data_IF_655450610759
#
_entry.id   IF_655450610759
#
_cell.length_a   1.000
_cell.length_b   1.000
_cell.length_c   1.000
_cell.angle_alpha   90.00
_cell.angle_beta   90.00
_cell.angle_gamma   90.00
#
_symmetry.space_group_name_H-M   'P 1'
#
loop_
_entity.id
_entity.type
_entity.pdbx_description
1 polymer ?
#
# COMPACT_ATOMS: atom_id res chain seq x y z
N UNK A 1 8.56 5.61 20.95
CA UNK A 1 7.04 5.49 20.40
C UNK A 1 6.45 4.24 20.06
N UNK A 2 6.16 3.84 20.60
CA UNK A 2 4.80 2.55 19.89
C UNK A 2 3.98 3.03 18.77
N UNK A 3 3.47 2.09 18.04
CA UNK A 3 2.54 2.64 16.82
C UNK A 3 1.32 3.25 17.11
N UNK A 4 0.68 2.59 18.52
CA UNK A 4 -0.22 3.31 18.95
C UNK A 4 0.11 4.88 19.34
N UNK A 5 1.36 5.24 19.91
CA UNK A 5 1.37 6.45 20.17
C UNK A 5 1.58 7.52 18.95
N UNK A 6 2.20 6.44 18.36
CA UNK A 6 2.42 7.43 16.81
C UNK A 6 1.17 7.44 16.08
N UNK A 7 0.00 7.13 16.03
CA UNK A 7 -1.24 7.63 15.59
C UNK A 7 -1.76 8.50 16.61
N UNK A 8 -1.85 7.91 17.74
CA UNK A 8 -2.43 9.40 18.97
C UNK A 8 -1.56 10.42 18.76
N UNK A 9 -0.23 10.81 18.40
CA UNK A 9 0.35 11.99 18.11
C UNK A 9 -0.48 12.77 16.48
N UNK A 10 -0.08 11.74 15.65
CA UNK A 10 -0.68 12.13 14.32
C UNK A 10 -1.96 12.57 14.69
N UNK A 11 -3.02 11.75 15.44
CA UNK A 11 -4.45 12.29 15.32
C UNK A 11 -4.53 13.64 16.18
N UNK A 12 -3.86 13.81 17.08
CA UNK A 12 -3.75 15.25 17.97
C UNK A 12 -3.30 16.70 16.94
N UNK A 13 -2.52 16.17 16.28
CA UNK A 13 -2.04 17.62 15.32
C UNK A 13 -2.76 17.43 13.99
N UNK A 14 -4.39 17.15 13.86
CA UNK A 14 -5.00 16.75 12.34
C UNK A 14 -4.32 17.72 10.93
N UNK A 15 -4.01 19.14 11.75
CA UNK A 15 -3.88 20.54 10.73
C UNK A 15 -2.19 19.61 10.05
N UNK A 16 -1.70 19.33 10.46
CA UNK A 16 -0.09 19.34 10.02
C UNK A 16 -0.32 17.89 8.93
N UNK A 17 -1.27 16.55 9.29
CA UNK A 17 -1.50 16.09 8.04
C UNK A 17 -2.32 16.34 7.17
N UNK A 18 -3.17 16.61 7.24
CA UNK A 18 -3.93 17.82 6.23
C UNK A 18 -3.65 18.58 5.47
N UNK A 19 -2.71 19.59 5.22
CA UNK A 19 -1.42 20.17 5.06
C UNK A 19 -0.58 19.54 4.28
N UNK A 20 -0.33 18.55 4.65
CA UNK A 20 1.05 17.45 3.73
C UNK A 20 0.11 16.55 2.99
N UNK A 21 -0.58 16.14 3.27
CA UNK A 21 -1.68 15.33 2.16
C UNK A 21 -2.70 16.21 1.56
N UNK A 22 -3.01 17.49 1.85
CA UNK A 22 -3.04 18.18 0.54
C UNK A 22 -1.90 19.04 -0.37
N UNK A 23 -0.66 19.14 0.06
CA UNK A 23 0.11 19.43 -0.70
C UNK A 23 0.48 18.62 -1.98
N UNK A 24 0.67 16.99 -1.63
CA UNK A 24 0.73 16.51 -2.39
C UNK A 24 -0.33 15.95 -3.66
N UNK A 25 -1.56 16.08 -3.50
CA UNK A 25 -2.44 16.27 -4.92
C UNK A 25 -2.23 18.03 -5.48
N UNK A 26 -2.09 18.65 -4.44
CA UNK A 26 -1.99 20.16 -5.23
C UNK A 26 -0.50 20.58 -5.67
N UNK A 27 0.47 19.94 -5.86
CA UNK A 27 1.51 19.59 -6.17
C UNK A 27 1.62 18.80 -7.19
N UNK A 28 0.69 17.80 -7.34
CA UNK A 28 1.11 16.75 -8.74
C UNK A 28 0.00 17.66 -9.57
N UNK A 29 -0.80 18.74 -9.22
CA UNK A 29 -2.12 19.19 -10.21
C UNK A 29 -1.52 20.63 -10.79
N UNK A 30 -0.45 21.15 -10.29
CA UNK A 30 0.40 22.42 -10.29
C UNK A 30 1.47 21.80 -11.37
N UNK A 31 2.00 20.50 -10.75
CA UNK A 31 3.17 20.05 -11.90
C UNK A 31 2.51 19.43 -13.54
N UNK A 32 1.02 19.20 -13.45
CA UNK A 32 0.43 18.61 -14.74
C UNK A 32 0.15 20.39 -15.44
N UNK A 33 -0.08 21.15 -14.99
CA UNK A 33 -0.47 22.69 -15.60
C UNK A 33 0.93 22.84 -15.75
N UNK A 34 1.77 23.25 -15.16
CA UNK A 34 3.52 23.47 -15.70
C UNK A 34 4.21 22.69 -16.48
N UNK A 35 3.96 21.28 -16.24
CA UNK A 35 4.64 21.09 -17.07
C UNK A 35 4.07 19.68 -18.37
N UNK A 36 3.42 20.51 -18.81
CA UNK A 36 2.20 19.90 -19.87
C UNK A 36 2.66 19.21 -20.56
N UNK A 37 2.86 17.69 -21.06
CA UNK A 37 3.41 17.20 -22.44
C UNK A 37 5.27 17.16 -22.06
N UNK A 38 5.63 17.48 -21.28
CA UNK A 38 6.81 17.43 -20.79
C UNK A 38 7.19 16.40 -19.67
N UNK A 39 6.06 16.06 -18.83
CA UNK A 39 6.07 14.80 -17.79
C UNK A 39 7.22 14.21 -17.64
N UNK A 40 7.42 13.15 -18.63
CA UNK A 40 8.15 12.41 -19.06
C UNK A 40 10.12 12.79 -19.15
N UNK A 41 10.20 14.47 -19.10
CA UNK A 41 11.43 14.77 -18.89
C UNK A 41 11.90 15.39 -17.84
N UNK A 42 13.05 15.73 -17.86
CA UNK A 42 13.61 16.01 -16.62
C UNK A 42 13.54 17.52 -16.62
N UNK A 43 12.93 18.24 -15.32
CA UNK A 43 12.72 17.71 -14.15
C UNK A 43 11.62 16.84 -13.40
N UNK A 44 10.69 17.12 -13.97
CA UNK A 44 9.44 16.70 -13.76
C UNK A 44 8.53 14.75 -13.89
N UNK A 45 9.94 14.31 -14.31
CA UNK A 45 9.67 12.98 -14.23
C UNK A 45 10.51 12.78 -12.55
N UNK A 46 11.29 13.28 -12.15
CA UNK A 46 11.79 13.22 -10.97
C UNK A 46 10.79 13.63 -9.64
N UNK A 47 10.07 15.10 -9.52
CA UNK A 47 9.14 15.28 -8.78
C UNK A 47 8.20 14.45 -9.22
N UNK A 48 7.51 13.29 -10.13
CA UNK A 48 6.66 12.84 -10.30
C UNK A 48 6.67 11.67 -9.48
N UNK A 49 7.84 10.80 -9.64
CA UNK A 49 8.55 9.56 -8.78
C UNK A 49 8.31 10.33 -7.08
N UNK A 50 8.86 11.77 -6.89
CA UNK A 50 9.03 11.91 -5.41
C UNK A 50 7.87 11.60 -5.04
N UNK A 51 6.30 12.46 -5.58
CA UNK A 51 5.13 12.53 -5.24
C UNK A 51 4.32 11.21 -5.00
N UNK A 52 5.39 10.24 -6.24
CA UNK A 52 4.10 8.53 -6.12
C UNK A 52 4.61 8.09 -5.19
N UNK A 53 6.24 8.14 -4.76
CA UNK A 53 6.72 7.62 -3.63
C UNK A 53 6.08 7.81 -1.88
N UNK A 54 5.84 9.29 -1.86
CA UNK A 54 5.51 9.86 -0.83
C UNK A 54 3.74 9.98 -0.66
N UNK A 55 2.86 9.74 -1.52
CA UNK A 55 1.68 9.26 -1.51
C UNK A 55 1.42 7.75 -1.68
N UNK A 56 2.19 6.52 -2.07
CA UNK A 56 2.04 5.50 -2.03
C UNK A 56 2.33 4.62 -0.87
N UNK A 57 3.53 5.22 -0.17
CA UNK A 57 3.92 4.86 0.85
C UNK A 57 2.59 4.49 2.08
N UNK A 58 2.43 5.84 2.58
CA UNK A 58 1.70 5.73 3.77
C UNK A 58 0.22 5.46 2.91
N UNK A 59 0.04 5.85 2.26
CA UNK A 59 -1.58 5.22 0.86
C UNK A 59 -1.37 3.26 1.14
N UNK A 60 -0.01 2.58 0.82
CA UNK A 60 -0.31 1.20 0.75
C UNK A 60 0.06 0.56 2.42
N UNK A 61 0.71 1.27 3.20
CA UNK A 61 0.54 0.58 4.56
C UNK A 61 -0.54 1.16 5.50
N UNK A 62 -1.54 2.22 4.84
CA UNK A 62 -2.66 2.32 5.67
C UNK A 62 -3.84 0.96 5.21
N UNK A 63 -3.37 0.98 3.70
CA UNK A 63 -4.32 -0.23 3.15
C UNK A 63 -4.75 -1.07 3.78
N UNK A 64 -2.67 -1.97 3.81
CA UNK A 64 -2.35 -3.05 4.72
C UNK A 64 -3.21 -3.34 6.20
N UNK A 65 -2.60 -2.24 6.75
CA UNK A 65 -3.47 -2.28 8.25
C UNK A 65 -4.70 -2.77 8.56
N UNK A 66 -5.51 -1.57 7.65
CA UNK A 66 -6.96 -1.58 7.83
C UNK A 66 -7.35 -3.10 7.19
N UNK A 67 -6.72 -3.69 6.08
CA UNK A 67 -6.90 -4.92 5.78
C UNK A 67 -6.54 -6.04 6.82
N UNK A 68 -5.59 -6.21 7.18
CA UNK A 68 -5.31 -6.64 8.87
C UNK A 68 -6.26 -6.76 9.77
N UNK A 69 -6.92 -5.27 9.71
CA UNK A 69 -7.54 -5.36 11.63
C UNK A 69 -8.79 -5.49 10.67
N UNK A 70 -9.45 -5.92 9.08
CA UNK A 70 -10.35 -6.58 8.99
C UNK A 70 -10.50 -7.89 9.03
N UNK A 71 -9.29 -8.29 8.18
CA UNK A 71 -9.27 -9.95 8.38
C UNK A 71 -8.86 -10.89 9.91
N UNK A 72 -8.02 -10.17 10.64
CA UNK A 72 -7.58 -10.95 11.89
C UNK A 72 -8.33 -10.23 13.41
N UNK A 73 -8.57 -9.31 13.46
CA UNK A 73 -9.14 -8.31 14.51
C UNK A 73 -10.49 -8.48 14.88
N UNK A 74 -11.10 -8.70 13.70
CA UNK A 74 -12.87 -8.22 13.16
C UNK A 74 -13.10 -6.96 14.43
N UNK A 75 -12.43 -5.91 14.06
CA UNK A 75 -12.40 -4.68 15.06
C UNK A 75 -13.49 -3.79 13.86
N UNK A 76 -14.34 -2.87 14.80
CA UNK A 76 -15.39 -1.85 14.09
C UNK A 76 -14.16 -0.98 12.93
N UNK A 77 -13.79 -1.35 11.71
CA UNK A 77 -13.30 -0.42 10.80
C UNK A 77 -13.60 0.90 11.04
N UNK A 78 -15.43 0.75 11.69
CA UNK A 78 -15.91 2.68 11.87
C UNK A 78 -15.17 3.12 12.95
N UNK A 79 -14.24 2.67 13.77
CA UNK A 79 -13.79 2.96 14.63
C UNK A 79 -12.19 3.42 14.65
N UNK A 80 -11.67 3.08 13.32
CA UNK A 80 -10.47 3.49 12.60
C UNK A 80 -10.13 4.99 12.24
N UNK A 81 -9.69 5.68 12.64
CA UNK A 81 -9.35 6.80 12.58
C UNK A 81 -9.09 7.36 11.24
N UNK A 82 -10.14 8.18 10.80
CA UNK A 82 -9.85 8.55 9.17
C UNK A 82 -8.97 9.29 8.70
N UNK A 83 -8.19 10.09 9.79
CA UNK A 83 -7.05 11.13 9.63
C UNK A 83 -6.09 9.99 9.30
N UNK A 84 -5.48 8.92 9.74
CA UNK A 84 -4.46 7.71 9.27
C UNK A 84 -4.81 6.03 8.64
N UNK A 85 -5.87 6.26 8.46
CA UNK A 85 -6.43 5.03 7.53
C UNK A 85 -7.23 5.48 6.14
N UNK A 86 -8.03 6.60 6.30
CA UNK A 86 -8.83 6.75 4.81
C UNK A 86 -7.76 7.79 4.21
N UNK A 87 -7.35 8.95 5.00
CA UNK A 87 -7.02 10.25 4.43
C UNK A 87 -5.27 9.28 3.58
N UNK A 88 -4.57 8.84 4.02
CA UNK A 88 -3.56 8.17 2.97
C UNK A 88 -4.25 8.04 1.82
N UNK A 89 -4.88 6.65 2.10
CA UNK A 89 -5.69 6.50 0.55
C UNK A 89 -6.13 6.97 0.09
N UNK A 90 -7.55 8.43 -0.04
CA UNK A 90 -7.62 9.39 -0.36
C UNK A 90 -6.52 10.23 -1.63
N UNK A 91 -5.71 10.60 -0.58
CA UNK A 91 -4.59 11.27 -1.05
C UNK A 91 -3.47 10.25 -2.23
N UNK A 92 -3.53 9.07 -1.66
CA UNK A 92 -2.68 8.11 -3.11
C UNK A 92 -3.82 8.07 -4.34
N UNK A 93 -4.98 8.19 -4.18
CA UNK A 93 -5.63 7.31 -5.50
C UNK A 93 -5.39 8.80 -6.02
N UNK A 94 -5.68 10.16 -5.24
CA UNK A 94 -6.13 11.33 -6.14
C UNK A 94 -4.89 11.74 -6.58
N UNK A 95 -3.62 11.76 -5.75
CA UNK A 95 -2.71 11.89 -6.22
C UNK A 95 -2.15 11.18 -7.59
N UNK A 96 -2.09 9.90 -7.75
CA UNK A 96 -1.90 8.91 -8.49
C UNK A 96 -2.93 9.28 -9.93
N UNK A 97 -3.57 9.62 -9.88
CA UNK A 97 -4.94 9.63 -11.03
C UNK A 97 -4.62 11.31 -11.70
N UNK A 98 -4.56 11.81 -10.96
CA UNK A 98 -3.51 13.65 -11.49
C UNK A 98 -2.36 13.32 -12.07
N UNK A 99 -1.65 12.00 -11.86
CA UNK A 99 -0.29 12.20 -12.56
C UNK A 99 -0.48 11.14 -13.88
N UNK A 100 -1.18 10.26 -13.66
CA UNK A 100 -1.52 9.43 -14.89
C UNK A 100 -1.95 10.58 -16.16
N UNK A 101 -2.84 11.23 -15.46
CA UNK A 101 -3.19 12.13 -16.86
C UNK A 101 -2.37 13.13 -17.26
N UNK A 102 -1.01 13.06 -16.98
CA UNK A 102 0.12 13.86 -17.61
C UNK A 102 1.18 12.99 -18.30
N UNK A 103 1.80 12.00 -17.70
CA UNK A 103 2.75 10.91 -17.47
C UNK A 103 1.52 9.66 -17.54
N UNK A 104 2.39 9.12 -18.26
CA UNK A 104 2.69 7.35 -18.23
C UNK A 104 2.99 6.39 -17.11
N UNK A 105 2.77 5.79 -15.69
CA UNK A 105 3.57 5.23 -15.25
C UNK A 105 4.86 4.40 -15.54
N UNK A 106 4.51 3.54 -16.71
CA UNK A 106 5.85 3.30 -17.08
C UNK A 106 7.37 4.16 -17.32
N UNK A 107 7.05 5.27 -17.42
CA UNK A 107 8.08 6.33 -17.54
C UNK A 107 8.61 7.06 -16.18
N UNK A 108 8.11 6.28 -15.03
CA UNK A 108 7.82 7.32 -13.76
C UNK A 108 9.09 6.10 -13.29
N UNK A 109 10.08 6.55 -12.93
CA UNK A 109 11.26 5.84 -12.33
C UNK A 109 11.04 4.75 -10.80
N UNK A 110 11.32 3.58 -10.75
CA UNK A 110 10.79 3.20 -10.11
C UNK A 110 9.28 2.73 -9.98
N UNK A 111 8.39 2.85 -10.18
CA UNK A 111 6.87 2.60 -9.65
C UNK A 111 6.61 1.50 -10.14
N UNK A 112 7.82 0.44 -10.73
CA UNK A 112 7.67 -1.09 -10.77
C UNK A 112 7.59 -1.90 -9.62
N UNK A 113 8.60 -1.17 -8.58
CA UNK A 113 8.72 -1.41 -7.75
C UNK A 113 7.79 -1.20 -6.23
N UNK A 114 6.93 -0.02 -6.71
CA UNK A 114 5.57 0.13 -5.68
C UNK A 114 4.94 -1.18 -6.02
N UNK A 115 4.44 -1.33 -7.33
CA UNK A 115 3.55 -2.39 -7.92
C UNK A 115 4.15 -3.99 -7.28
N UNK A 116 5.26 -4.14 -7.18
CA UNK A 116 5.98 -5.45 -6.72
C UNK A 116 5.72 -5.30 -5.26
N UNK A 117 5.87 -4.24 -4.29
CA UNK A 117 5.56 -3.84 -3.10
C UNK A 117 3.38 -4.33 -2.83
N UNK A 118 2.77 -3.71 -3.54
CA UNK A 118 1.80 -4.05 -3.01
C UNK A 118 1.62 -5.54 -3.15
N UNK A 119 1.93 -6.34 -4.71
CA UNK A 119 1.69 -7.73 -4.78
C UNK A 119 2.26 -8.32 -3.70
N UNK A 120 3.63 -8.33 -3.15
CA UNK A 120 4.11 -8.69 -1.83
C UNK A 120 3.39 -8.70 -0.86
N UNK A 121 2.61 -7.38 -0.25
CA UNK A 121 1.78 -6.75 1.12
C UNK A 121 0.50 -8.02 0.84
N UNK A 122 -0.13 -8.09 -0.60
CA UNK A 122 -1.73 -8.51 -0.91
C UNK A 122 -1.27 -10.25 -1.08
N UNK A 123 -0.19 -10.74 -1.23
CA UNK A 123 -0.26 -12.36 -1.26
C UNK A 123 0.07 -12.52 0.64
N UNK A 124 0.99 -11.95 1.32
CA UNK A 124 1.04 -11.89 2.62
C UNK A 124 -0.06 -11.74 3.32
N UNK A 125 -0.56 -11.00 3.20
CA UNK A 125 -2.24 -10.54 3.96
C UNK A 125 -3.05 -12.13 3.84
N UNK A 126 -2.67 -12.39 1.74
CA UNK A 126 -3.64 -13.73 2.08
C UNK A 126 -3.20 -15.07 2.44
N UNK A 127 -2.41 -14.96 2.80
CA UNK A 127 -1.67 -16.20 3.66
C UNK A 127 -1.59 -16.21 5.15
N UNK A 128 -1.52 -15.13 5.55
CA UNK A 128 -1.91 -15.27 6.78
C UNK A 128 -3.14 -15.11 7.11
N UNK A 129 -4.02 -14.72 6.55
CA UNK A 129 -4.87 -14.91 6.91
C UNK A 129 -6.05 -16.55 6.38
N UNK A 130 -5.74 -16.84 5.82
CA UNK A 130 -5.26 -18.37 5.10
C UNK A 130 -4.93 -19.44 6.68
N UNK A 131 -4.00 -18.91 7.30
CA UNK A 131 -3.29 -19.23 8.29
C UNK A 131 -4.37 -19.30 9.73
N UNK A 132 -4.57 -17.87 9.55
CA UNK A 132 -5.46 -17.60 10.58
C UNK A 132 -7.14 -18.50 10.59
N UNK A 133 -7.64 -18.52 9.18
CA UNK A 133 -8.76 -18.74 9.03
C UNK A 133 -8.72 -20.43 9.25
N UNK A 134 -7.98 -21.32 8.69
CA UNK A 134 -7.31 -22.38 9.26
C UNK A 134 -7.47 -22.92 10.64
N UNK A 135 -7.40 -21.98 11.45
CA UNK A 135 -7.13 -22.30 12.68
C UNK A 135 -5.85 -23.16 12.92
N UNK A 136 -5.00 -22.87 12.39
CA UNK A 136 -3.81 -23.26 12.85
C UNK A 136 -3.15 -22.78 14.14
N UNK A 137 -3.90 -22.99 15.11
CA UNK A 137 -3.67 -23.48 16.54
C UNK A 137 -3.39 -25.00 16.54
N UNK A 138 -2.19 -25.47 15.19
CA UNK A 138 -1.72 -26.57 15.52
C UNK A 138 -0.34 -25.94 16.09
N UNK A 139 -0.34 -25.56 17.00
CA UNK A 139 1.12 -24.79 17.50
C UNK A 139 0.95 -25.53 19.20
N UNK A 140 0.80 -27.51 18.93
CA UNK A 140 0.95 -28.03 20.14
C UNK A 140 1.16 -29.03 19.18
N UNK A 141 1.02 -29.76 18.44
CA UNK A 141 0.89 -30.99 17.80
C UNK A 141 1.21 -31.21 16.41
N UNK A 142 1.31 -30.00 15.31
CA UNK A 142 1.77 -30.70 14.15
C UNK A 142 3.35 -31.26 14.07
N UNK A 143 3.76 -32.12 13.17
CA UNK A 143 4.86 -32.70 12.83
C UNK A 143 5.49 -31.45 11.85
N UNK A 144 6.46 -30.86 12.09
CA UNK A 144 6.73 -29.96 11.28
C UNK A 144 6.94 -29.91 9.70
N UNK A 145 6.80 -31.65 8.91
CA UNK A 145 6.71 -31.93 7.76
C UNK A 145 5.70 -31.78 6.65
N UNK A 146 4.36 -31.52 7.49
CA UNK A 146 3.02 -30.97 7.21
C UNK A 146 3.01 -28.82 7.05
N UNK A 147 3.91 -28.69 8.13
CA UNK A 147 4.12 -27.26 7.67
C UNK A 147 4.89 -27.03 6.83
N UNK A 148 5.70 -27.14 6.11
CA UNK A 148 6.83 -27.74 5.35
C UNK A 148 6.37 -27.87 3.83
N UNK A 149 5.31 -29.00 4.05
CA UNK A 149 4.63 -29.17 2.90
C UNK A 149 3.29 -28.13 2.37
N UNK A 150 2.72 -27.29 3.37
CA UNK A 150 1.73 -26.22 2.99
C UNK A 150 2.20 -25.23 2.70
N UNK A 151 3.36 -24.84 3.66
CA UNK A 151 4.53 -24.03 2.95
C UNK A 151 4.71 -23.52 1.61
N UNK A 152 5.12 -24.81 0.86
CA UNK A 152 6.39 -25.43 -0.11
C UNK A 152 4.79 -25.11 -1.60
N UNK A 153 3.58 -26.05 -0.76
CA UNK A 153 2.24 -25.70 -1.71
C UNK A 153 2.01 -24.29 -1.95
N UNK A 154 2.13 -23.50 -0.77
CA UNK A 154 1.55 -22.05 -1.11
C UNK A 154 2.39 -21.12 -2.66
N UNK A 155 3.98 -21.50 -1.77
CA UNK A 155 4.72 -20.73 -2.81
C UNK A 155 4.70 -21.73 -4.41
N UNK A 156 4.14 -22.43 -4.49
CA UNK A 156 3.65 -23.34 -6.11
C UNK A 156 2.71 -22.74 -6.53
N UNK A 157 2.14 -22.61 -5.84
CA UNK A 157 0.46 -22.09 -5.98
C UNK A 157 0.68 -20.78 -6.39
N UNK A 158 1.35 -19.89 -5.67
CA UNK A 158 1.70 -18.21 -5.88
C UNK A 158 2.58 -18.46 -7.76
N UNK A 159 3.36 -19.40 -7.62
CA UNK A 159 4.34 -19.31 -9.20
C UNK A 159 3.70 -19.56 -9.99
N UNK A 160 2.51 -20.71 -10.09
CA UNK A 160 1.47 -20.72 -10.90
C UNK A 160 0.52 -20.13 -11.30
N UNK A 161 0.36 -19.01 -10.03
CA UNK A 161 -0.66 -17.90 -10.29
C UNK A 161 -0.15 -16.63 -10.85
N UNK A 162 0.97 -16.53 -10.74
CA UNK A 162 2.33 -15.53 -11.66
C UNK A 162 2.40 -16.19 -13.09
N UNK A 163 2.57 -16.98 -13.04
CA UNK A 163 2.78 -17.73 -14.74
C UNK A 163 1.14 -17.86 -15.57
N UNK A 164 0.40 -17.84 -14.48
CA UNK A 164 -1.04 -17.51 -15.43
C UNK A 164 -1.13 -16.61 -15.73
N UNK A 165 -0.98 -15.47 -15.04
CA UNK A 165 -0.98 -13.87 -15.30
C UNK A 165 -0.36 -12.96 -15.91
N UNK A 166 0.69 -13.26 -16.12
CA UNK A 166 2.20 -12.66 -16.74
C UNK A 166 2.93 -13.33 -17.68
N UNK A 167 2.08 -15.00 -17.97
CA UNK A 167 2.31 -15.39 -19.23
C UNK A 167 0.87 -15.58 -20.32
#
# INVERSE_FOLDING_TARGET
MTLGEFFSHCSQNPGTLLTLFTALPLTAFLAMIFGKNEGHLSPWKYLYSTLVYLACIPGIFALTLSAYMFFFERGSILNANIYTQILPVLCMVVTLWLIRRNVDFQHIPGFDKIGGLVFFLTVLIILLWILEKTHIVVFTYMPFYQFALLFLGMILLLRWGIKRIFG
#
